data_IF_144774694087
#
_entry.id   IF_144774694087
#
_cell.length_a   1.000
_cell.length_b   1.000
_cell.length_c   1.000
_cell.angle_alpha   90.00
_cell.angle_beta   90.00
_cell.angle_gamma   90.00
#
_symmetry.space_group_name_H-M   'P 1'
#
loop_
_entity.id
_entity.type
_entity.pdbx_description
1 polymer ?
#
# COMPACT_ATOMS: atom_id res chain seq x y z
N UNK A 1 -15.17 43.91 -2.36
CA UNK A 1 -14.01 43.87 -2.92
C UNK A 1 -13.94 41.89 -2.67
N UNK A 2 -13.87 41.61 -3.55
CA UNK A 2 -13.70 40.27 -3.78
C UNK A 2 -11.69 39.79 -3.53
N UNK A 3 -11.27 39.18 -2.10
CA UNK A 3 -9.72 39.61 -2.19
C UNK A 3 -9.52 38.10 -2.97
N UNK A 4 -8.04 37.95 -3.94
CA UNK A 4 -7.52 37.21 -4.37
C UNK A 4 -6.95 36.29 -3.53
N UNK A 5 -7.55 35.07 -3.89
CA UNK A 5 -6.63 34.34 -3.21
C UNK A 5 -5.33 32.77 -3.62
N UNK A 6 -4.45 32.65 -3.11
CA UNK A 6 -4.27 31.70 -3.65
C UNK A 6 -4.70 30.09 -2.59
N UNK A 7 -5.27 29.24 -3.52
CA UNK A 7 -5.98 28.17 -2.58
C UNK A 7 -5.01 26.91 -3.60
N UNK A 8 -4.90 25.86 -2.20
CA UNK A 8 -4.04 24.96 -2.25
C UNK A 8 -5.08 23.90 -2.52
N UNK A 9 -5.70 22.50 -3.16
CA UNK A 9 -6.39 21.69 -2.88
C UNK A 9 -5.83 20.84 -3.17
N UNK A 10 -5.64 19.93 -1.56
CA UNK A 10 -4.48 18.50 -1.21
C UNK A 10 -5.96 17.52 -0.63
N UNK A 11 -6.85 16.96 -1.28
CA UNK A 11 -7.41 15.84 -0.11
C UNK A 11 -7.08 14.51 -0.65
N UNK A 12 -6.88 13.66 0.16
CA UNK A 12 -6.64 11.94 0.10
C UNK A 12 -7.99 11.44 -0.53
N UNK A 13 -8.32 10.01 -0.80
CA UNK A 13 -9.66 9.93 -1.37
C UNK A 13 -10.58 9.43 -0.70
N UNK A 14 -11.32 9.48 -1.21
CA UNK A 14 -12.94 9.18 0.21
C UNK A 14 -13.09 7.76 -0.09
N UNK A 15 -12.65 6.75 0.81
CA UNK A 15 -12.34 5.35 0.42
C UNK A 15 -13.75 4.53 -0.20
N UNK A 16 -13.48 3.55 -0.95
CA UNK A 16 -14.80 3.23 -1.83
C UNK A 16 -15.74 3.94 -2.50
N UNK A 17 -15.70 5.59 -2.70
CA UNK A 17 -16.78 6.36 -3.30
C UNK A 17 -15.93 7.18 -4.57
N UNK A 18 -15.05 7.80 -4.32
CA UNK A 18 -14.02 9.26 -5.27
C UNK A 18 -12.48 9.05 -4.72
N UNK A 19 -11.65 8.84 -6.13
CA UNK A 19 -10.54 9.20 -5.89
C UNK A 19 -10.24 10.31 -5.62
N UNK A 20 -8.98 10.79 -4.90
CA UNK A 20 -8.45 12.34 -3.89
C UNK A 20 -8.44 13.07 -5.72
N UNK A 21 -7.90 12.51 -7.17
CA UNK A 21 -7.73 13.50 -8.13
C UNK A 21 -9.37 13.84 -8.90
N UNK A 22 -10.65 13.22 -8.45
CA UNK A 22 -11.78 13.55 -8.74
C UNK A 22 -12.18 14.37 -7.51
N UNK A 23 -11.95 14.14 -6.57
CA UNK A 23 -12.53 15.27 -5.44
C UNK A 23 -12.09 16.44 -6.14
N UNK A 24 -10.41 16.43 -6.27
CA UNK A 24 -9.82 17.94 -6.43
C UNK A 24 -10.16 18.51 -7.52
N UNK A 25 -10.27 17.81 -8.80
CA UNK A 25 -11.24 18.32 -9.82
C UNK A 25 -12.57 19.52 -9.37
N UNK A 26 -13.17 18.65 -8.84
CA UNK A 26 -14.56 19.13 -8.18
C UNK A 26 -14.44 20.11 -8.00
N UNK A 27 -13.97 20.23 -6.04
CA UNK A 27 -13.68 21.11 -5.66
C UNK A 27 -12.93 22.43 -6.57
N UNK A 28 -12.28 22.11 -7.49
CA UNK A 28 -11.54 23.41 -8.10
C UNK A 28 -12.65 24.08 -9.44
N UNK A 29 -13.27 23.22 -9.76
CA UNK A 29 -14.46 23.51 -10.64
C UNK A 29 -15.62 24.50 -9.83
N UNK A 30 -15.89 24.29 -8.22
CA UNK A 30 -16.31 25.09 -7.70
C UNK A 30 -15.54 26.37 -7.24
N UNK A 31 -14.52 26.77 -7.37
CA UNK A 31 -13.83 27.88 -7.15
C UNK A 31 -13.88 28.84 -8.13
N UNK A 32 -14.27 30.10 -7.91
CA UNK A 32 -14.39 30.88 -8.68
C UNK A 32 -13.10 31.40 -9.63
N UNK A 33 -12.98 31.61 -11.31
CA UNK A 33 -11.75 31.82 -11.92
C UNK A 33 -11.19 33.35 -11.27
N UNK A 34 -11.85 34.08 -10.14
CA UNK A 34 -10.35 35.14 -9.65
C UNK A 34 -9.05 34.44 -8.65
N UNK A 35 -9.16 33.20 -8.47
CA UNK A 35 -8.85 32.69 -7.63
C UNK A 35 -7.60 31.76 -8.05
N UNK A 36 -6.14 32.04 -7.81
CA UNK A 36 -5.23 31.19 -8.11
C UNK A 36 -5.50 29.22 -7.24
N UNK A 37 -5.45 28.88 -8.10
CA UNK A 37 -5.95 27.37 -7.78
C UNK A 37 -4.47 26.10 -8.13
N UNK A 38 -4.16 25.68 -6.96
CA UNK A 38 -3.28 24.32 -7.32
C UNK A 38 -3.85 22.94 -6.71
N UNK A 39 -3.54 22.54 -7.60
CA UNK A 39 -4.30 21.00 -7.27
C UNK A 39 -2.94 20.00 -6.91
N UNK A 40 -2.78 19.24 -5.94
CA UNK A 40 -2.00 18.58 -5.26
C UNK A 40 -2.62 17.28 -4.66
N UNK A 41 -3.03 16.26 -5.11
CA UNK A 41 -3.63 15.28 -4.45
C UNK A 41 -2.41 14.68 -3.31
N UNK A 42 -3.03 13.79 -2.11
CA UNK A 42 -2.44 12.98 -1.37
C UNK A 42 -2.75 11.80 -1.66
N UNK A 43 -1.48 11.11 -0.99
CA UNK A 43 -2.20 9.44 -0.01
C UNK A 43 -1.27 8.98 0.73
N UNK A 44 -1.95 7.90 1.21
CA UNK A 44 -1.46 8.33 2.76
C UNK A 44 -0.66 6.68 3.11
N UNK A 45 -0.21 6.06 1.93
CA UNK A 45 0.15 4.81 1.39
C UNK A 45 -0.56 4.07 1.42
N UNK A 46 -1.79 3.80 1.32
CA UNK A 46 -2.80 3.01 1.37
C UNK A 46 -3.13 2.91 -0.58
N UNK A 47 -4.13 2.84 -0.70
CA UNK A 47 -5.10 2.32 -2.37
C UNK A 47 -5.31 3.98 -2.72
N UNK A 48 -4.63 3.90 -4.13
CA UNK A 48 -4.74 5.37 -4.34
C UNK A 48 -3.39 5.75 -4.44
N UNK A 49 -2.24 5.89 -3.87
CA UNK A 49 -0.84 6.13 -3.85
C UNK A 49 -0.08 6.02 -5.05
N UNK A 50 -0.32 4.78 -5.95
CA UNK A 50 0.04 4.52 -6.98
C UNK A 50 -0.40 5.69 -8.27
N UNK A 51 -1.55 6.18 -8.13
CA UNK A 51 -2.68 7.06 -9.12
C UNK A 51 -2.34 8.40 -8.93
N UNK A 52 -2.02 8.95 -7.42
CA UNK A 52 -1.14 10.04 -7.44
C UNK A 52 0.31 9.86 -8.22
N UNK A 53 1.12 9.24 -8.22
CA UNK A 53 2.00 8.76 -8.46
C UNK A 53 1.78 8.49 -10.45
N UNK A 54 0.96 8.48 -10.60
CA UNK A 54 0.47 8.66 -12.32
C UNK A 54 0.03 7.26 -12.61
N UNK A 55 0.01 6.19 -11.82
CA UNK A 55 -0.65 5.18 -12.01
C UNK A 55 0.22 4.59 -12.19
N UNK A 56 -0.18 2.87 -12.34
CA UNK A 56 0.71 1.82 -12.66
C UNK A 56 1.26 2.09 -14.12
N UNK A 57 2.36 1.62 -14.44
CA UNK A 57 2.60 1.49 -16.12
C UNK A 57 3.37 0.08 -16.27
N UNK A 58 3.37 -0.88 -15.41
CA UNK A 58 4.27 -1.84 -14.70
C UNK A 58 3.16 -3.21 -14.32
N UNK A 59 3.36 -4.46 -15.19
CA UNK A 59 2.55 -5.32 -14.45
C UNK A 59 3.25 -6.79 -14.22
N UNK A 60 2.76 -7.23 -13.09
CA UNK A 60 3.61 -8.38 -12.65
C UNK A 60 2.69 -9.53 -12.41
N UNK A 61 2.50 -10.70 -12.70
CA UNK A 61 2.19 -12.10 -11.79
C UNK A 61 3.04 -12.34 -10.36
N UNK A 62 2.45 -12.25 -9.41
CA UNK A 62 3.16 -12.39 -8.08
C UNK A 62 2.18 -13.38 -7.19
N UNK A 63 2.68 -13.81 -6.16
CA UNK A 63 1.60 -14.78 -5.31
C UNK A 63 0.94 -13.86 -4.38
N UNK A 64 -0.59 -14.24 -4.26
CA UNK A 64 -1.35 -13.30 -3.63
C UNK A 64 -1.77 -13.52 -2.25
N UNK A 65 -2.16 -13.13 -1.42
CA UNK A 65 -2.05 -13.00 -0.09
C UNK A 65 -2.16 -14.33 0.89
N UNK A 66 -2.43 -15.92 -0.33
CA UNK A 66 -2.74 -16.96 0.16
C UNK A 66 -2.44 -17.89 -0.70
N UNK A 67 -1.20 -17.34 -1.22
CA UNK A 67 -0.07 -17.60 -2.43
C UNK A 67 -0.53 -18.17 -4.20
N UNK A 68 -2.13 -17.75 -4.13
CA UNK A 68 -2.83 -17.99 -5.82
C UNK A 68 -1.78 -17.02 -6.62
N UNK A 69 -1.59 -16.81 -7.58
CA UNK A 69 -1.36 -15.91 -8.30
C UNK A 69 -2.38 -14.69 -8.86
N UNK A 70 -1.62 -13.39 -8.78
CA UNK A 70 -2.24 -12.28 -8.97
C UNK A 70 -1.63 -11.77 -9.96
N UNK A 71 -2.21 -10.39 -11.06
CA UNK A 71 -1.68 -9.61 -11.22
C UNK A 71 -1.60 -8.35 -10.70
N UNK A 72 -0.23 -8.22 -10.35
CA UNK A 72 -0.12 -6.82 -9.41
C UNK A 72 0.74 -5.70 -10.26
N UNK A 73 -0.36 -4.69 -9.96
CA UNK A 73 0.34 -3.20 -11.05
C UNK A 73 1.30 -2.71 -10.29
N UNK A 74 2.13 -1.88 -10.81
CA UNK A 74 3.58 -1.04 -10.04
C UNK A 74 4.08 -0.05 -10.69
N UNK A 75 4.29 1.13 -10.33
CA UNK A 75 5.08 1.69 -11.26
C UNK A 75 6.70 2.13 -11.21
N UNK A 76 7.55 1.73 -12.46
CA UNK A 76 8.66 2.15 -12.84
C UNK A 76 8.80 3.58 -13.81
N UNK A 77 9.41 4.62 -13.07
CA UNK A 77 9.93 5.83 -13.88
C UNK A 77 11.59 6.00 -13.77
N UNK A 78 12.09 5.74 -14.49
CA UNK A 78 13.52 5.65 -14.61
C UNK A 78 14.04 4.82 -13.64
N UNK A 79 14.82 5.01 -12.57
CA UNK A 79 15.47 4.35 -11.35
C UNK A 79 14.32 4.16 -10.34
N UNK A 80 13.38 4.93 -10.01
CA UNK A 80 12.31 4.83 -9.28
C UNK A 80 10.76 4.24 -9.44
N UNK A 81 10.63 3.41 -8.18
CA UNK A 81 9.50 2.79 -8.33
C UNK A 81 8.47 2.93 -7.37
N UNK A 82 7.59 2.67 -7.72
CA UNK A 82 6.26 3.30 -6.33
C UNK A 82 5.22 1.49 -6.64
N UNK A 83 5.29 0.72 -5.42
CA UNK A 83 4.53 -0.46 -4.87
C UNK A 83 3.75 -0.13 -4.12
N UNK A 84 2.58 -0.50 -4.48
CA UNK A 84 1.12 -0.26 -3.32
C UNK A 84 1.35 -2.19 -2.33
N UNK A 85 1.29 -2.58 -1.49
CA UNK A 85 1.34 -3.62 -1.30
C UNK A 85 0.25 -3.96 -1.38
N UNK A 86 -1.25 -3.71 -1.18
CA UNK A 86 -2.21 -3.90 -1.26
C UNK A 86 -2.30 -4.78 -2.81
N UNK A 87 -2.10 -4.65 -3.97
CA UNK A 87 -1.67 -4.84 -5.32
C UNK A 87 -1.83 -6.64 -5.19
N UNK A 88 -0.65 -6.96 -4.19
CA UNK A 88 -0.21 -8.34 -4.13
C UNK A 88 -1.11 -9.26 -2.82
N UNK A 89 -0.59 -8.65 -1.64
CA UNK A 89 -0.98 -8.86 -0.56
C UNK A 89 -1.95 -8.23 0.10
N UNK A 90 -3.46 -7.34 -0.94
CA UNK A 90 -4.18 -6.24 -0.06
C UNK A 90 -5.57 -7.76 0.35
N UNK A 91 -6.18 -7.03 1.44
CA UNK A 91 -7.90 -7.42 1.54
C UNK A 91 -8.45 -8.02 0.86
N UNK A 92 -8.61 -6.87 -0.12
CA UNK A 92 -9.55 -6.78 -1.57
C UNK A 92 -9.57 -8.32 -1.43
N UNK A 93 -8.05 -8.74 -2.16
CA UNK A 93 -8.10 -10.03 -3.13
C UNK A 93 -8.00 -11.73 -2.05
N UNK A 94 -9.01 -11.14 -1.16
CA UNK A 94 -9.68 -12.27 -0.17
C UNK A 94 -11.11 -12.53 -0.30
N UNK A 95 -11.23 -11.19 -0.04
CA UNK A 95 -12.84 -10.68 0.66
C UNK A 95 -13.89 -11.71 -0.69
N UNK A 96 -13.67 -11.92 -1.52
CA UNK A 96 -14.45 -12.71 -2.46
C UNK A 96 -14.64 -14.33 -2.23
N UNK A 97 -13.71 -14.97 -1.53
CA UNK A 97 -13.92 -16.25 -1.27
C UNK A 97 -13.94 -16.15 0.21
N UNK A 98 -15.29 -17.15 0.54
CA UNK A 98 -15.55 -17.33 1.86
C UNK A 98 -14.88 -18.19 2.28
N UNK A 99 -14.43 -18.08 3.61
CA UNK A 99 -13.13 -19.08 4.54
C UNK A 99 -11.89 -18.65 4.34
N UNK A 100 -10.99 -17.38 4.59
CA UNK A 100 -9.80 -16.91 4.64
C UNK A 100 -9.50 -17.59 6.04
N UNK A 101 -8.54 -18.22 6.27
CA UNK A 101 -7.46 -18.15 7.82
C UNK A 101 -6.82 -16.72 7.53
N UNK A 102 -6.89 -15.62 8.79
CA UNK A 102 -5.87 -14.37 8.36
C UNK A 102 -4.84 -14.72 8.86
N UNK A 103 -4.53 -15.96 9.74
CA UNK A 103 -3.52 -16.59 9.56
C UNK A 103 -2.61 -16.72 8.66
N UNK A 104 -3.29 -17.26 7.52
CA UNK A 104 -1.91 -17.56 6.66
C UNK A 104 -1.76 -17.01 5.83
N UNK A 105 -2.36 -15.45 5.69
CA UNK A 105 -2.45 -14.86 4.88
C UNK A 105 -0.91 -13.74 5.04
N UNK A 106 -0.31 -13.62 3.71
CA UNK A 106 1.20 -13.38 4.16
C UNK A 106 1.30 -11.91 2.91
N UNK A 107 2.89 -11.56 3.14
CA UNK A 107 3.42 -10.76 2.45
C UNK A 107 4.50 -10.69 1.45
N UNK A 108 4.44 -12.18 1.10
CA UNK A 108 5.21 -12.96 -0.16
C UNK A 108 5.07 -11.89 -1.13
N UNK A 109 4.08 -11.93 -1.79
CA UNK A 109 3.88 -11.57 -3.03
C UNK A 109 4.74 -9.91 -3.27
N UNK A 110 4.48 -9.22 -2.44
CA UNK A 110 5.03 -7.97 -2.34
C UNK A 110 6.11 -7.79 -2.05
N UNK A 111 6.79 -8.63 -1.60
CA UNK A 111 8.42 -8.43 -1.25
C UNK A 111 9.10 -9.16 -3.40
N UNK A 112 7.93 -9.99 -3.53
CA UNK A 112 7.86 -10.26 -5.02
C UNK A 112 7.84 -9.31 -5.80
N UNK A 113 7.16 -8.31 -6.25
CA UNK A 113 6.72 -6.78 -6.44
C UNK A 113 8.32 -5.94 -6.53
N UNK A 114 8.93 -6.39 -4.76
CA UNK A 114 10.27 -5.20 -4.64
C UNK A 114 11.90 -6.28 -5.19
N UNK A 115 11.48 -7.40 -5.29
CA UNK A 115 12.50 -7.78 -6.21
C UNK A 115 12.58 -7.41 -7.65
N UNK A 116 11.33 -7.53 -8.11
CA UNK A 116 10.52 -7.42 -9.43
C UNK A 116 11.31 -5.97 -9.96
N UNK A 117 11.37 -5.16 -9.28
CA UNK A 117 11.18 -3.76 -8.95
C UNK A 117 13.03 -3.50 -9.32
N UNK A 118 13.88 -4.18 -8.08
CA UNK A 118 15.39 -4.15 -8.21
C UNK A 118 15.46 -4.81 -9.35
N UNK A 119 15.25 -5.66 -10.08
CA UNK A 119 15.49 -6.90 -11.46
C UNK A 119 15.52 -5.90 -12.48
N UNK A 120 14.53 -5.07 -12.67
CA UNK A 120 14.21 -4.42 -13.63
C UNK A 120 14.87 -2.68 -13.32
N UNK A 121 16.03 -2.90 -12.46
CA UNK A 121 16.81 -1.34 -12.26
C UNK A 121 16.00 -0.54 -11.40
N UNK A 122 15.38 -0.52 -10.56
CA UNK A 122 15.37 0.13 -9.55
C UNK A 122 16.29 0.68 -8.19
N UNK A 123 16.38 1.84 -8.67
CA UNK A 123 17.58 2.10 -7.38
C UNK A 123 17.01 2.99 -6.08
N UNK A 124 15.19 3.45 -6.18
CA UNK A 124 14.58 3.58 -5.05
C UNK A 124 13.37 3.40 -5.13
N UNK A 125 12.84 2.57 -4.02
CA UNK A 125 11.82 1.61 -3.90
C UNK A 125 10.12 2.61 -3.15
N UNK A 126 9.65 3.02 -3.47
CA UNK A 126 8.90 3.21 -2.43
C UNK A 126 7.11 2.57 -2.08
N UNK A 127 6.87 1.83 -1.32
CA UNK A 127 6.20 0.88 -0.23
C UNK A 127 5.23 1.46 0.25
N UNK A 128 4.32 1.39 -0.58
CA UNK A 128 2.72 1.76 0.33
C UNK A 128 1.92 0.57 1.07
N UNK A 129 1.78 0.95 2.59
CA UNK A 129 1.32 -0.17 3.34
C UNK A 129 -0.21 -0.75 3.40
N UNK A 130 -0.85 0.43 3.06
CA UNK A 130 -2.04 0.11 3.68
C UNK A 130 -2.79 -0.92 2.97
N UNK A 131 -4.27 -0.85 3.00
CA UNK A 131 -4.96 -2.29 2.64
C UNK A 131 -4.29 -3.62 2.87
N UNK A 132 -3.92 -3.75 3.76
CA UNK A 132 -3.04 -5.49 3.80
C UNK A 132 -4.08 -6.23 4.37
N UNK A 133 -4.04 -7.47 3.69
CA UNK A 133 -4.64 -8.67 4.05
C UNK A 133 -3.83 -9.20 5.31
N UNK A 134 -2.64 -9.25 5.90
CA UNK A 134 -1.69 -10.24 6.17
C UNK A 134 -1.36 -9.36 7.59
N UNK A 135 -0.58 -10.23 8.65
CA UNK A 135 -0.65 -10.06 9.56
C UNK A 135 0.68 -10.64 10.04
N UNK A 136 1.74 -10.79 9.10
CA UNK A 136 2.98 -11.66 8.90
C UNK A 136 4.10 -10.75 9.87
N UNK A 137 4.17 -9.92 9.79
CA UNK A 137 5.61 -8.54 10.40
C UNK A 137 6.49 -8.28 9.13
N UNK A 138 5.86 -8.56 7.96
CA UNK A 138 6.71 -8.41 6.14
C UNK A 138 7.19 -9.78 6.44
N UNK A 139 7.51 -11.01 6.61
CA UNK A 139 8.06 -12.04 6.95
C UNK A 139 8.27 -12.38 5.48
N UNK A 140 6.69 -12.91 4.97
CA UNK A 140 6.36 -12.89 3.63
C UNK A 140 7.76 -12.38 2.84
N UNK A 141 7.66 -10.78 2.52
CA UNK A 141 8.41 -10.09 1.71
C UNK A 141 9.63 -10.55 1.80
N UNK A 142 10.35 -10.51 3.24
CA UNK A 142 12.11 -10.67 3.56
C UNK A 142 12.51 -12.11 3.10
N UNK A 143 11.63 -12.84 3.19
CA UNK A 143 11.40 -14.20 2.46
C UNK A 143 11.59 -14.16 0.74
N UNK A 144 10.50 -14.00 0.30
CA UNK A 144 10.67 -13.38 -1.44
C UNK A 144 11.91 -12.68 -1.93
N UNK A 145 12.26 -11.32 -1.11
CA UNK A 145 13.33 -10.91 -1.65
C UNK A 145 14.85 -11.22 -0.98
N UNK A 146 15.11 -12.54 -0.88
CA UNK A 146 16.32 -13.03 -0.60
C UNK A 146 16.96 -13.43 -1.91
N UNK A 147 18.39 -13.34 -1.50
CA UNK A 147 18.90 -12.99 -0.54
C UNK A 147 19.09 -11.16 -0.40
N UNK A 148 18.83 -10.85 0.86
CA UNK A 148 18.97 -9.07 1.31
C UNK A 148 20.13 -8.30 0.59
N UNK A 149 21.25 -9.30 0.90
CA UNK A 149 22.37 -8.34 0.28
C UNK A 149 21.92 -7.61 -1.05
N UNK A 150 21.24 -8.02 -1.83
CA UNK A 150 21.38 -7.96 -3.10
C UNK A 150 20.49 -6.44 -3.04
N UNK A 151 20.02 -5.88 -1.81
CA UNK A 151 19.53 -4.12 -1.56
C UNK A 151 20.05 -3.46 -0.70
N UNK A 152 21.29 -3.93 -0.42
CA UNK A 152 22.15 -2.90 0.54
C UNK A 152 22.74 -1.38 -0.78
N UNK A 153 22.19 -1.59 -1.72
CA UNK A 153 22.64 -0.88 -2.50
C UNK A 153 21.22 0.22 -2.68
N UNK A 154 20.41 0.16 -2.67
CA UNK A 154 19.11 0.94 -3.22
C UNK A 154 18.48 1.33 -1.95
N UNK A 155 17.62 2.01 -1.85
CA UNK A 155 16.85 3.04 -1.08
C UNK A 155 15.34 2.50 -1.16
N UNK A 156 14.72 1.74 -0.10
CA UNK A 156 13.31 0.97 0.10
C UNK A 156 12.82 2.25 1.49
N UNK A 157 11.86 3.20 1.15
CA UNK A 157 11.38 3.71 1.64
C UNK A 157 9.52 3.40 2.01
N UNK A 158 9.11 3.60 2.67
CA UNK A 158 7.64 2.99 3.47
C UNK A 158 6.91 3.97 3.82
N UNK A 159 5.47 4.11 3.25
CA UNK A 159 4.72 5.31 3.57
C UNK A 159 4.03 4.22 4.25
N UNK A 160 3.34 5.30 5.52
CA UNK A 160 2.75 4.15 6.42
C UNK A 160 2.23 5.36 7.88
N UNK A 161 1.23 5.40 7.71
CA UNK A 161 -0.45 6.61 8.25
C UNK A 161 -0.33 6.17 9.43
N UNK A 162 0.01 4.78 10.38
CA UNK A 162 -0.67 4.35 11.56
C UNK A 162 0.78 4.38 12.34
N UNK A 163 0.58 4.57 13.89
CA UNK A 163 1.69 4.50 15.02
C UNK A 163 1.25 3.56 15.59
N UNK A 164 0.82 2.73 15.12
CA UNK A 164 1.30 0.92 16.06
C UNK A 164 1.85 0.38 15.91
N UNK A 165 1.94 0.19 17.46
CA UNK A 165 3.15 -0.93 17.83
C UNK A 165 3.14 -2.06 16.90
N UNK A 166 5.01 -2.79 16.64
CA UNK A 166 4.51 -4.17 16.38
C UNK A 166 3.78 -4.98 16.14
N UNK A 167 3.52 -5.35 17.61
CA UNK A 167 2.69 -6.44 18.29
C UNK A 167 1.35 -5.97 18.16
N UNK A 168 0.97 -5.07 18.59
CA UNK A 168 -0.05 -4.58 18.75
C UNK A 168 -1.29 -4.16 17.88
N UNK A 169 -0.64 -4.71 16.68
CA UNK A 169 -1.03 -4.75 15.28
C UNK A 169 -2.10 -5.60 14.61
N UNK A 170 -1.77 -6.96 15.56
CA UNK A 170 -2.11 -8.35 15.44
C UNK A 170 -4.04 -7.87 15.83
N UNK A 171 -4.10 -7.07 17.51
CA UNK A 171 -5.13 -6.79 18.01
C UNK A 171 -6.35 -5.94 17.18
N UNK A 172 -5.27 -4.70 16.75
CA UNK A 172 -5.77 -3.52 16.33
C UNK A 172 -6.44 -3.83 14.87
N UNK A 173 -5.26 -4.47 14.45
CA UNK A 173 -6.07 -4.74 12.57
C UNK A 173 -6.49 -6.22 12.34
N UNK A 174 -6.19 -7.27 13.30
CA UNK A 174 -6.93 -8.44 13.03
C UNK A 174 -8.25 -8.60 12.59
N UNK A 175 -9.38 -7.85 13.97
CA UNK A 175 -10.73 -7.59 13.62
C UNK A 175 -11.21 -7.50 12.10
N UNK A 176 -10.60 -6.59 11.54
CA UNK A 176 -11.26 -6.02 10.15
C UNK A 176 -10.76 -7.18 9.29
N UNK A 177 -9.64 -7.96 9.26
CA UNK A 177 -9.09 -9.09 8.38
C UNK A 177 -9.78 -10.50 8.86
N UNK A 178 -11.22 -10.37 9.49
CA UNK A 178 -11.76 -11.35 10.27
C UNK A 178 -11.21 -12.64 10.88
N UNK A 179 -9.99 -11.96 11.76
CA UNK A 179 -9.53 -12.89 12.86
C UNK A 179 -10.16 -13.09 13.99
N UNK A 180 -10.26 -14.06 14.71
CA UNK A 180 -10.79 -14.27 16.00
C UNK A 180 -9.73 -13.77 17.25
N UNK A 181 -10.87 -14.14 18.22
CA UNK A 181 -9.77 -13.71 19.40
C UNK A 181 -8.48 -14.69 19.44
N UNK A 182 -8.87 -15.50 19.41
CA UNK A 182 -7.68 -16.73 19.51
C UNK A 182 -7.13 -17.05 18.37
N UNK A 183 -7.18 -16.27 17.32
CA UNK A 183 -6.23 -15.98 15.72
C UNK A 183 -5.70 -14.69 16.32
N UNK A 184 -5.79 -13.82 17.07
CA UNK A 184 -5.41 -12.47 17.48
C UNK A 184 -4.09 -13.05 18.14
N UNK A 185 -4.33 -13.61 19.51
CA UNK A 185 -3.32 -14.12 20.33
C UNK A 185 -2.36 -14.85 19.46
N UNK A 186 -2.72 -15.62 18.68
CA UNK A 186 -1.79 -16.40 17.55
C UNK A 186 -0.74 -15.48 16.93
N UNK A 187 -1.58 -14.86 16.20
CA UNK A 187 -0.67 -13.37 15.64
C UNK A 187 0.04 -12.40 16.25
N UNK A 188 0.28 -12.23 17.05
CA UNK A 188 0.65 -11.53 18.35
C UNK A 188 1.49 -12.44 18.82
N UNK A 189 1.89 -13.77 19.15
CA UNK A 189 2.58 -14.69 19.91
C UNK A 189 3.50 -14.73 18.65
N UNK A 190 2.76 -14.91 17.48
CA UNK A 190 4.09 -15.10 16.10
C UNK A 190 4.96 -13.75 15.71
N UNK A 191 4.70 -12.43 16.29
CA UNK A 191 4.51 -11.32 16.11
C UNK A 191 5.61 -11.18 17.23
N UNK A 192 5.65 -11.52 18.54
CA UNK A 192 6.30 -11.58 19.27
C UNK A 192 7.94 -12.32 19.44
N UNK A 193 7.74 -13.38 18.25
CA UNK A 193 8.75 -14.16 18.71
C UNK A 193 9.84 -13.61 17.03
N UNK A 194 9.23 -12.64 15.99
CA UNK A 194 9.73 -11.74 14.97
C UNK A 194 10.82 -10.98 15.53
N UNK A 195 9.99 -10.33 16.51
CA UNK A 195 11.01 -8.85 17.20
C UNK A 195 11.85 -9.04 18.17
#
# INVERSE_FOLDING_TARGET
DRKYMKVLIAPDKFKGTISATEVSQSIAEAIDDLHEVTIQPLADGGEGTLEIFGGGNKMSVVSGPLGEPVSASWRLDGKSAVIEMAQASGLHLIQEKCFTNPIDASTFGTGELIRTALERGAEDILVGLGGSASTDGGLGALQAMRPLKRYSSIEINVACDVQTGFIECAGIFGPQKGATDTQIRFLENRLRRLA
#
